data_IF_854322118468
#
_entry.id   IF_854322118468
#
_cell.length_a   1.000
_cell.length_b   1.000
_cell.length_c   1.000
_cell.angle_alpha   90.00
_cell.angle_beta   90.00
_cell.angle_gamma   90.00
#
_symmetry.space_group_name_H-M   'P 1'
#
loop_
_entity.id
_entity.type
_entity.pdbx_description
1 polymer ?
#
# COMPACT_ATOMS: atom_id res chain seq x y z
N UNK A 1 -9.95 13.68 -7.67
CA UNK A 1 -9.11 14.79 -7.77
C UNK A 1 -8.26 15.13 -6.68
N UNK A 2 -7.42 16.11 -6.74
CA UNK A 2 -5.85 15.72 -6.08
C UNK A 2 -5.87 18.03 -5.41
N UNK A 3 -5.90 17.77 -4.73
CA UNK A 3 -5.42 18.91 -3.77
C UNK A 3 -5.12 19.45 -2.33
N UNK A 4 -4.61 20.11 -1.99
CA UNK A 4 -4.23 20.92 -0.60
C UNK A 4 -5.19 20.17 0.46
N UNK A 5 -4.68 20.27 1.65
CA UNK A 5 -5.61 19.54 2.51
C UNK A 5 -5.16 19.85 4.36
N UNK A 6 -5.78 21.16 4.98
CA UNK A 6 -4.98 21.71 5.63
C UNK A 6 -5.69 21.48 6.99
N UNK A 7 -4.41 20.28 7.57
CA UNK A 7 -5.00 19.95 9.05
C UNK A 7 -4.62 20.65 10.26
N UNK A 8 -3.72 21.65 10.09
CA UNK A 8 -3.79 22.89 11.01
C UNK A 8 -3.18 24.18 11.22
N UNK A 9 -3.21 24.90 11.57
CA UNK A 9 -2.91 26.49 11.75
C UNK A 9 -0.94 26.48 11.56
N UNK A 10 -0.82 25.60 11.38
CA UNK A 10 1.24 25.45 11.56
C UNK A 10 1.19 25.47 10.51
N UNK A 11 2.18 26.85 10.31
CA UNK A 11 2.58 27.17 8.87
C UNK A 11 3.42 26.08 7.99
N UNK A 12 4.55 25.89 8.68
CA UNK A 12 5.37 24.46 9.06
C UNK A 12 4.62 23.24 7.85
N UNK A 13 3.34 23.23 8.32
CA UNK A 13 2.91 21.65 7.83
C UNK A 13 1.99 22.18 6.49
N UNK A 14 1.93 23.64 5.69
CA UNK A 14 1.52 24.16 5.04
C UNK A 14 1.35 23.39 3.30
N UNK A 15 0.94 22.61 2.76
CA UNK A 15 1.00 22.23 1.54
C UNK A 15 1.57 20.38 1.45
N UNK A 16 1.85 20.38 2.96
CA UNK A 16 2.29 18.82 3.30
C UNK A 16 1.11 18.05 3.26
N UNK A 17 0.07 18.56 3.29
CA UNK A 17 -0.45 17.18 2.96
C UNK A 17 -1.71 17.37 1.92
N UNK A 18 -2.30 16.26 1.32
CA UNK A 18 -3.13 16.26 0.12
C UNK A 18 -4.36 15.46 0.53
N UNK A 19 -5.35 16.51 -0.35
CA UNK A 19 -7.12 15.39 -0.28
C UNK A 19 -6.99 14.79 -1.54
N UNK A 20 -7.26 13.10 -1.49
CA UNK A 20 -7.17 12.52 -2.99
C UNK A 20 -8.29 11.85 -3.40
N UNK A 21 -9.43 11.92 -3.83
CA UNK A 21 -10.73 11.68 -4.59
C UNK A 21 -10.71 10.84 -5.03
N UNK A 22 -10.53 9.10 -4.44
CA UNK A 22 -10.79 8.36 -5.40
C UNK A 22 -12.20 7.90 -6.14
N UNK A 23 -12.32 7.55 -7.25
CA UNK A 23 -13.95 6.69 -7.83
C UNK A 23 -13.18 5.45 -8.10
N UNK A 24 -14.28 5.03 -6.96
CA UNK A 24 -14.54 3.21 -7.37
C UNK A 24 -15.34 2.71 -8.55
N UNK A 25 -15.06 1.15 -8.91
CA UNK A 25 -15.92 0.77 -9.80
C UNK A 25 -17.67 0.58 -9.85
N UNK A 26 -18.02 0.84 -8.29
CA UNK A 26 -19.38 1.13 -8.19
C UNK A 26 -19.98 1.97 -8.20
N UNK A 27 -18.71 3.35 -8.53
CA UNK A 27 -19.36 4.50 -9.13
C UNK A 27 -19.27 5.56 -7.37
N UNK A 28 -18.89 4.73 -5.88
CA UNK A 28 -19.01 5.25 -4.74
C UNK A 28 -17.25 6.44 -5.19
N UNK A 29 -17.38 7.42 -4.31
CA UNK A 29 -16.12 8.01 -3.95
C UNK A 29 -15.72 7.65 -2.56
N UNK A 30 -14.66 7.71 -2.00
CA UNK A 30 -13.51 7.88 -1.38
C UNK A 30 -12.55 9.17 -1.07
N UNK A 31 -12.19 9.87 -0.01
CA UNK A 31 -11.19 10.74 0.06
C UNK A 31 -10.10 10.42 0.81
N UNK A 32 -9.09 10.25 0.04
CA UNK A 32 -7.46 9.34 0.73
C UNK A 32 -7.41 11.02 1.69
N UNK A 33 -6.54 11.20 2.89
CA UNK A 33 -5.63 12.16 2.91
C UNK A 33 -4.24 11.54 3.19
N UNK A 34 -3.60 12.24 2.07
CA UNK A 34 -2.33 11.86 2.26
C UNK A 34 -1.57 12.62 3.37
N UNK A 35 -0.77 11.95 4.16
CA UNK A 35 -0.17 12.74 4.70
C UNK A 35 1.64 12.65 4.25
N UNK A 36 2.45 13.26 4.78
CA UNK A 36 3.93 13.20 5.04
C UNK A 36 4.64 12.08 5.00
N UNK A 37 3.97 11.38 5.56
CA UNK A 37 4.06 9.59 5.93
C UNK A 37 4.06 8.97 5.05
N UNK A 38 2.99 9.09 4.18
CA UNK A 38 1.80 7.73 3.08
C UNK A 38 3.17 7.24 2.70
N UNK A 39 3.33 6.04 2.17
CA UNK A 39 4.17 5.85 1.70
C UNK A 39 3.73 5.30 0.23
N UNK A 40 3.75 5.97 -0.80
CA UNK A 40 3.93 5.34 -2.24
C UNK A 40 4.51 4.52 -2.83
N UNK A 41 4.12 3.47 -3.59
CA UNK A 41 5.07 2.49 -3.66
C UNK A 41 6.23 2.97 -5.23
N UNK A 42 7.40 2.83 -4.70
CA UNK A 42 8.11 3.74 -6.16
C UNK A 42 8.39 4.96 -6.26
N UNK A 43 7.90 5.69 -5.36
CA UNK A 43 8.09 7.12 -4.61
C UNK A 43 7.86 7.19 -6.11
N UNK A 44 6.48 6.93 -6.81
CA UNK A 44 5.79 7.47 -7.60
C UNK A 44 4.91 8.98 -7.69
N UNK A 45 5.22 9.33 -8.48
CA UNK A 45 4.44 10.79 -8.80
C UNK A 45 2.33 10.20 -9.44
N UNK A 46 1.25 10.47 -8.36
CA UNK A 46 0.30 10.56 -8.85
C UNK A 46 -0.65 11.24 -9.19
N UNK A 47 -1.16 11.17 -10.65
CA UNK A 47 -2.08 12.53 -11.19
C UNK A 47 -3.20 11.66 -11.34
N UNK A 48 -4.04 13.01 -11.79
CA UNK A 48 -5.80 12.94 -12.13
C UNK A 48 -5.80 11.79 -13.18
N UNK A 49 -6.04 10.69 -13.27
CA UNK A 49 -6.83 9.83 -14.31
C UNK A 49 -5.95 8.77 -13.81
N UNK A 50 -5.18 8.98 -13.07
CA UNK A 50 -4.17 7.19 -12.52
C UNK A 50 -5.14 6.40 -11.71
N UNK A 51 -5.31 5.04 -12.27
CA UNK A 51 -5.82 4.11 -11.26
C UNK A 51 -4.99 3.85 -9.96
N UNK A 52 -5.42 3.76 -8.76
CA UNK A 52 -4.57 3.57 -7.75
C UNK A 52 -4.99 2.68 -7.04
N UNK A 53 -4.41 2.10 -6.27
CA UNK A 53 -4.78 1.20 -5.01
C UNK A 53 -4.67 2.07 -3.80
N UNK A 54 -5.57 2.63 -3.18
CA UNK A 54 -5.07 3.02 -1.30
C UNK A 54 -5.55 2.03 -0.35
N UNK A 55 -4.38 1.87 0.62
CA UNK A 55 -4.67 1.07 2.13
C UNK A 55 -5.09 2.04 3.00
N UNK A 56 -5.77 1.50 3.93
CA UNK A 56 -5.43 2.45 5.40
C UNK A 56 -5.41 1.17 6.58
N UNK A 57 -5.30 1.63 7.71
CA UNK A 57 -5.54 1.11 9.11
C UNK A 57 -7.27 1.01 9.12
N UNK A 58 -7.48 -0.45 9.17
CA UNK A 58 -8.99 -0.56 9.92
C UNK A 58 -9.44 -0.23 11.46
N UNK A 59 -8.36 -0.34 11.79
CA UNK A 59 -8.77 -0.02 13.53
C UNK A 59 -8.37 1.20 14.37
N UNK A 60 -7.76 2.23 12.98
CA UNK A 60 -8.10 3.66 13.26
C UNK A 60 -9.33 4.34 13.24
N UNK A 61 -10.31 4.87 13.67
CA UNK A 61 -11.52 6.05 13.78
C UNK A 61 -11.81 6.79 12.70
N UNK A 62 -12.74 6.08 11.85
CA UNK A 62 -12.91 7.41 10.74
C UNK A 62 -14.54 8.08 11.15
N UNK A 63 -14.23 9.40 10.68
CA UNK A 63 -15.06 10.43 10.53
C UNK A 63 -16.32 9.57 10.27
N UNK A 64 -17.44 9.53 10.60
CA UNK A 64 -18.84 8.94 9.50
C UNK A 64 -19.37 10.37 8.93
N UNK A 65 -19.39 10.66 8.14
CA UNK A 65 -19.11 11.78 6.71
C UNK A 65 -19.08 11.32 5.37
N UNK A 66 -19.87 11.90 4.40
CA UNK A 66 -19.39 11.22 3.22
C UNK A 66 -18.90 12.31 1.94
N UNK A 67 -18.16 12.27 1.47
CA UNK A 67 -17.68 10.99 1.00
C UNK A 67 -16.64 10.76 2.41
N UNK A 68 -16.49 9.41 2.58
CA UNK A 68 -15.47 8.58 3.94
C UNK A 68 -14.28 9.40 3.53
N UNK A 69 -13.67 9.35 4.38
CA UNK A 69 -12.30 9.79 4.76
C UNK A 69 -11.32 9.48 5.50
N UNK A 70 -9.86 8.18 4.67
CA UNK A 70 -9.14 7.62 5.02
C UNK A 70 -7.77 8.32 5.26
N UNK A 71 -7.03 7.59 6.22
CA UNK A 71 -5.70 8.39 6.58
C UNK A 71 -5.09 7.15 5.50
N UNK A 72 -4.29 7.44 4.54
CA UNK A 72 -3.78 6.47 3.41
C UNK A 72 -2.27 6.38 4.16
N UNK A 73 -2.07 4.93 4.85
CA UNK A 73 -0.70 4.34 4.98
C UNK A 73 0.20 4.05 3.36
N UNK A 74 -0.63 3.50 2.48
CA UNK A 74 -0.08 3.09 1.29
C UNK A 74 -0.55 3.12 0.19
N UNK A 75 -0.26 3.80 -1.02
CA UNK A 75 -0.89 4.00 -2.28
C UNK A 75 0.22 3.67 -3.48
N UNK A 76 -0.46 2.64 -3.67
CA UNK A 76 -0.15 1.87 -5.25
C UNK A 76 -0.60 2.42 -6.55
N UNK A 77 -0.12 3.23 -7.62
CA UNK A 77 -0.56 3.17 -8.89
C UNK A 77 -0.47 1.57 -9.67
N UNK A 78 -1.70 1.51 -10.17
CA UNK A 78 -2.17 -0.07 -10.70
C UNK A 78 -0.80 0.14 -12.03
N UNK A 79 -0.48 -1.33 -12.07
CA UNK A 79 0.44 -1.47 -13.27
C UNK A 79 0.11 -3.13 -14.10
N UNK A 80 -0.16 -2.86 -15.08
CA UNK A 80 -0.68 -4.38 -15.67
C UNK A 80 0.14 -5.51 -15.40
N UNK A 81 1.75 -4.82 -15.23
CA UNK A 81 2.70 -5.83 -15.47
C UNK A 81 3.19 -6.74 -13.98
N UNK A 82 2.70 -5.84 -13.01
CA UNK A 82 2.73 -6.23 -11.50
C UNK A 82 1.16 -6.42 -11.03
N UNK A 83 1.46 -7.40 -9.85
CA UNK A 83 0.18 -7.32 -8.87
C UNK A 83 1.34 -7.06 -7.55
N UNK A 84 0.00 -6.54 -6.67
CA UNK A 84 0.71 -5.85 -5.26
C UNK A 84 -0.04 -6.15 -4.33
N UNK A 85 0.27 -6.76 -3.12
CA UNK A 85 -0.45 -7.29 -1.76
C UNK A 85 0.38 -6.77 -0.58
N UNK A 86 -0.53 -5.87 -0.03
CA UNK A 86 -0.31 -5.57 1.06
C UNK A 86 -1.37 -6.76 2.56
N UNK A 87 -0.20 -7.08 3.00
CA UNK A 87 -1.14 -8.03 4.43
C UNK A 87 -0.04 -9.09 5.19
N UNK A 88 -0.57 -9.06 6.31
CA UNK A 88 0.38 -9.81 7.18
C UNK A 88 0.28 -11.37 6.50
N UNK A 89 1.79 -11.38 6.64
CA UNK A 89 2.52 -12.80 6.48
C UNK A 89 2.53 -13.56 7.43
N UNK A 90 2.65 -14.83 7.65
CA UNK A 90 3.05 -15.55 8.70
C UNK A 90 4.29 -16.21 8.62
N UNK A 91 4.25 -17.49 10.01
CA UNK A 91 5.71 -18.16 9.65
C UNK A 91 6.15 -18.60 8.30
N UNK A 92 5.08 -19.01 7.41
CA UNK A 92 5.04 -19.90 6.31
C UNK A 92 5.83 -19.08 4.93
N UNK A 93 4.72 -17.31 5.39
CA UNK A 93 5.12 -16.52 4.73
C UNK A 93 3.66 -16.98 3.51
N UNK A 94 2.76 -17.19 4.13
CA UNK A 94 1.59 -17.11 3.77
C UNK A 94 0.48 -16.03 4.42
N UNK A 95 0.03 -15.85 3.35
CA UNK A 95 -1.20 -14.45 3.55
C UNK A 95 -2.04 -14.67 4.50
N UNK A 96 -2.68 -13.59 5.33
CA UNK A 96 -3.58 -14.04 6.44
C UNK A 96 -5.08 -14.47 5.62
N UNK A 97 -5.12 -14.18 4.27
CA UNK A 97 -6.26 -14.80 3.65
C UNK A 97 -6.08 -15.79 3.19
N UNK A 98 -5.07 -16.45 3.15
CA UNK A 98 -4.47 -17.96 2.56
C UNK A 98 -4.61 -17.98 1.22
N UNK A 99 -4.15 -16.49 0.54
CA UNK A 99 -4.86 -17.00 -0.92
C UNK A 99 -3.37 -16.64 -1.46
N UNK A 100 -2.18 -16.29 -0.79
CA UNK A 100 -0.96 -16.21 -1.65
C UNK A 100 -0.13 -16.63 -0.27
N UNK A 101 1.08 -17.80 -1.15
CA UNK A 101 2.20 -17.83 -0.32
C UNK A 101 3.57 -17.45 -1.28
N UNK A 102 4.67 -16.39 -0.62
CA UNK A 102 5.66 -16.35 -0.95
C UNK A 102 6.67 -17.34 -1.06
N UNK A 103 7.57 -17.76 -2.27
CA UNK A 103 8.98 -18.21 -2.38
C UNK A 103 10.28 -17.30 -2.70
N UNK A 104 10.17 -16.73 -1.42
CA UNK A 104 11.63 -15.91 -0.99
C UNK A 104 13.09 -16.67 -2.13
N UNK A 105 13.40 -15.66 -3.37
CA UNK A 105 14.85 -16.04 -4.06
C UNK A 105 15.70 -15.60 -3.33
N UNK A 106 17.24 -15.08 -3.62
CA UNK A 106 18.01 -15.30 -2.80
C UNK A 106 18.20 -13.24 -3.84
N UNK A 107 17.49 -13.51 -4.93
CA UNK A 107 17.00 -12.11 -5.58
C UNK A 107 16.48 -11.13 -5.00
N UNK A 108 15.55 -11.85 -4.61
CA UNK A 108 13.92 -11.01 -4.01
C UNK A 108 14.64 -9.46 -3.17
N UNK A 109 14.87 -8.73 -3.34
CA UNK A 109 15.24 -7.58 -2.16
C UNK A 109 14.11 -6.88 -1.59
N UNK A 110 14.49 -7.28 -0.32
CA UNK A 110 13.69 -7.15 0.79
C UNK A 110 13.65 -5.84 1.74
N UNK A 111 13.36 -4.68 2.00
CA UNK A 111 13.14 -3.21 1.72
C UNK A 111 12.42 -2.73 2.53
N UNK A 112 13.14 -1.94 3.76
CA UNK A 112 11.74 -1.20 4.50
C UNK A 112 11.58 0.19 3.56
N UNK A 113 10.58 1.26 4.31
CA UNK A 113 9.60 2.07 3.32
C UNK A 113 10.29 3.25 2.89
N UNK A 114 11.70 3.55 3.03
CA UNK A 114 12.41 3.79 2.55
C UNK A 114 13.63 3.39 1.85
N UNK A 115 13.63 2.59 1.06
CA UNK A 115 14.37 1.66 0.46
C UNK A 115 15.57 1.49 1.25
N UNK A 116 15.59 1.13 2.37
CA UNK A 116 16.76 0.33 2.98
C UNK A 116 16.90 -0.57 2.96
N UNK A 117 17.84 -1.43 3.26
CA UNK A 117 18.01 -2.76 3.15
C UNK A 117 17.21 -3.76 4.66
N UNK A 118 16.63 -4.52 4.82
CA UNK A 118 16.37 -5.25 5.93
C UNK A 118 16.56 -6.51 5.36
N UNK A 119 17.40 -6.78 6.84
CA UNK A 119 18.13 -8.15 6.72
C UNK A 119 17.77 -9.03 8.14
N UNK A 120 16.78 -8.92 7.98
CA UNK A 120 15.77 -9.84 9.14
C UNK A 120 14.85 -10.83 8.31
N UNK A 121 14.64 -11.86 8.49
CA UNK A 121 13.24 -12.71 8.37
C UNK A 121 12.31 -11.66 8.22
N UNK A 122 11.27 -12.12 7.14
CA UNK A 122 9.97 -10.99 6.77
C UNK A 122 9.06 -11.44 7.14
N UNK A 123 8.90 -13.01 7.85
CA UNK A 123 8.23 -13.74 7.95
C UNK A 123 7.44 -13.26 9.34
N UNK A 124 6.37 -13.23 10.02
CA UNK A 124 5.17 -12.87 11.08
C UNK A 124 4.99 -11.07 11.03
N UNK A 125 5.37 -10.86 9.89
CA UNK A 125 5.22 -9.09 9.40
C UNK A 125 3.97 -8.95 8.50
N UNK A 126 3.84 -7.78 8.86
CA UNK A 126 3.19 -6.76 7.34
C UNK A 126 3.79 -6.32 6.55
N UNK A 127 4.00 -7.25 5.21
CA UNK A 127 4.36 -6.94 4.20
C UNK A 127 3.54 -6.41 2.63
N UNK A 128 4.06 -5.65 2.31
CA UNK A 128 3.75 -5.05 1.11
C UNK A 128 4.31 -5.66 0.17
N UNK A 129 3.65 -6.81 -0.80
CA UNK A 129 4.79 -7.78 -2.11
C UNK A 129 4.30 -7.54 -3.26
N UNK A 130 5.43 -7.40 -3.88
CA UNK A 130 5.12 -6.76 -5.24
C UNK A 130 5.65 -8.15 -5.96
N UNK A 131 4.98 -8.43 -7.06
CA UNK A 131 5.13 -9.73 -7.76
C UNK A 131 4.09 -10.23 -8.69
N UNK A 132 4.67 -11.12 -9.50
CA UNK A 132 4.38 -10.97 -10.97
C UNK A 132 3.26 -12.27 -11.10
N UNK A 133 3.88 -13.56 -12.17
CA UNK A 133 3.37 -15.14 -12.08
C UNK A 133 2.89 -15.12 -10.51
N UNK A 134 1.48 -15.80 -10.93
CA UNK A 134 1.54 -17.18 -9.92
C UNK A 134 1.17 -18.47 -10.36
N UNK A 135 1.22 -19.42 -9.33
CA UNK A 135 0.91 -20.63 -9.43
C UNK A 135 -0.93 -20.48 -9.84
N UNK A 136 -1.42 -21.73 -9.89
CA UNK A 136 -2.33 -22.25 -10.04
C UNK A 136 -3.42 -23.00 -8.68
N UNK A 137 -2.50 -22.94 -7.78
CA UNK A 137 -2.83 -23.66 -6.55
C UNK A 137 -3.19 -22.62 -5.32
N UNK A 138 -4.06 -23.39 -4.53
CA UNK A 138 -4.74 -22.31 -3.51
C UNK A 138 -3.52 -22.99 -1.84
N UNK A 139 -2.86 -22.41 -1.24
CA UNK A 139 -2.53 -20.73 -2.03
C UNK A 139 -2.03 -21.00 -3.09
N UNK A 140 -2.21 -19.52 -4.00
CA UNK A 140 -0.95 -19.81 -4.84
C UNK A 140 0.41 -19.03 -4.46
N UNK A 141 1.13 -19.41 -5.23
CA UNK A 141 2.78 -19.12 -5.03
C UNK A 141 3.71 -18.35 -5.95
N UNK A 142 4.15 -17.85 -5.64
CA UNK A 142 5.01 -17.18 -6.14
C UNK A 142 6.31 -16.63 -5.62
N UNK A 143 7.43 -16.22 -6.76
CA UNK A 143 8.72 -15.58 -5.73
C UNK A 143 8.30 -14.00 -6.24
N UNK A 144 8.63 -13.37 -5.31
CA UNK A 144 8.18 -11.54 -5.05
C UNK A 144 9.15 -10.98 -6.20
N UNK A 145 8.98 -10.20 -6.79
CA UNK A 145 10.28 -9.02 -7.51
C UNK A 145 10.37 -8.53 -6.34
N UNK A 146 9.69 -7.81 -5.59
CA UNK A 146 10.54 -7.17 -3.87
C UNK A 146 9.17 -7.23 -3.00
N UNK A 147 10.04 -7.10 -1.87
CA UNK A 147 8.97 -7.22 -0.58
C UNK A 147 9.34 -5.61 -0.02
N UNK A 148 8.17 -5.28 0.34
CA UNK A 148 8.81 -4.03 1.31
C UNK A 148 7.96 -3.97 2.74
N UNK A 149 8.87 -4.64 3.88
CA UNK A 149 8.55 -4.51 5.48
C UNK A 149 7.91 -3.44 5.87
N UNK A 150 6.58 -3.23 6.31
CA UNK A 150 5.77 -2.32 7.03
C UNK A 150 6.25 -2.44 8.27
N UNK A 151 6.96 -1.10 8.96
CA UNK A 151 7.27 -1.23 10.17
C UNK A 151 6.49 -0.45 11.00
#
# INVERSE_FOLDING_TARGET
MIQDYLVNSDEELKGCFKLMSLLRVDGSIVNFVISPTTYFLDRVMVSVGDHVTGFYDVNLPVPLIYPPQYQALLIVKDNPYQNVKVDYFDSQLVSSDAQLQLNISSYTPILLQNDQLFTLSPANRNLLVVYGPTTLSIPAQTTPFKIIVLC
#
